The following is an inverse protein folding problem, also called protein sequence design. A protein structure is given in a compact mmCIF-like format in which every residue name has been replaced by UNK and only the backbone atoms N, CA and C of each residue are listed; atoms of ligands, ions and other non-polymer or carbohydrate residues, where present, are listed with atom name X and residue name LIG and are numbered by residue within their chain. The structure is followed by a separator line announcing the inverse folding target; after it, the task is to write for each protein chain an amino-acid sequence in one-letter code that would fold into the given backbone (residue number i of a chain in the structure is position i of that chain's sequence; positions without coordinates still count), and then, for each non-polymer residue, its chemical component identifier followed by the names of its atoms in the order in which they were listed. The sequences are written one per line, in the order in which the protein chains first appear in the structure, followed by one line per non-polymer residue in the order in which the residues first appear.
data_IF_839040581549
#
_entry.id   IF_839040581549
#
_cell.length_a   1.000
_cell.length_b   1.000
_cell.length_c   1.000
_cell.angle_alpha   90.00
_cell.angle_beta   90.00
_cell.angle_gamma   90.00
#
_symmetry.space_group_name_H-M   'P 1'
#
loop_
_entity.id
_entity.type
_entity.pdbx_description
1 polymer ?
#
# COMPACT_ATOMS: atom_id res chain seq x y z
N UNK A 1 18.06 68.43 43.14
CA UNK A 1 19.42 68.84 44.02
C UNK A 1 19.42 67.56 44.23
N UNK A 2 20.84 67.29 44.19
CA UNK A 2 21.83 66.36 44.39
C UNK A 2 22.08 64.98 44.14
N UNK A 3 22.36 64.36 43.30
CA UNK A 3 23.35 63.33 42.91
C UNK A 3 23.97 62.97 44.13
N UNK A 4 23.59 61.73 44.57
CA UNK A 4 24.66 60.99 45.21
C UNK A 4 24.86 59.52 44.54
N UNK A 5 26.02 58.96 44.55
CA UNK A 5 26.94 58.08 43.74
C UNK A 5 27.58 56.82 44.36
N UNK A 6 27.89 55.42 43.89
CA UNK A 6 28.82 54.90 44.04
C UNK A 6 28.05 53.73 45.08
N UNK A 7 28.54 52.30 45.54
CA UNK A 7 29.38 51.88 44.31
C UNK A 7 29.08 50.32 43.74
N UNK A 8 28.54 49.54 42.25
CA UNK A 8 28.72 48.63 42.29
C UNK A 8 30.40 47.37 42.39
N UNK A 9 30.19 46.82 43.32
CA UNK A 9 31.14 45.40 43.52
C UNK A 9 31.25 44.65 41.67
N UNK A 10 32.79 44.96 41.36
CA UNK A 10 32.62 44.15 39.87
C UNK A 10 33.45 42.78 40.57
N UNK A 11 32.90 41.87 40.49
CA UNK A 11 33.32 40.23 40.19
C UNK A 11 33.43 39.67 39.11
N UNK A 12 35.38 39.50 39.12
CA UNK A 12 35.41 39.12 37.80
C UNK A 12 35.69 37.35 37.88
N UNK A 13 34.29 36.79 36.41
CA UNK A 13 33.98 35.76 36.18
C UNK A 13 34.71 35.55 34.88
N UNK A 14 36.14 34.52 35.17
CA UNK A 14 37.03 33.92 34.03
C UNK A 14 36.35 33.22 32.88
N UNK A 15 36.27 34.01 32.23
CA UNK A 15 36.01 33.09 30.99
C UNK A 15 36.69 32.28 30.53
N UNK A 16 37.03 30.52 31.25
CA UNK A 16 37.29 29.88 30.46
C UNK A 16 37.42 29.77 28.25
N UNK A 17 37.72 29.75 27.83
CA UNK A 17 38.07 30.15 26.12
C UNK A 17 37.49 28.44 25.72
N UNK A 18 36.70 28.29 25.75
CA UNK A 18 36.28 26.54 24.88
C UNK A 18 36.60 27.09 23.61
N UNK A 19 37.58 26.51 23.02
CA UNK A 19 37.83 26.46 21.64
C UNK A 19 36.31 25.91 20.86
N UNK A 20 35.77 26.55 20.15
CA UNK A 20 34.63 26.36 19.77
C UNK A 20 34.99 25.71 18.45
N UNK A 21 34.68 24.56 17.80
CA UNK A 21 34.79 24.39 16.31
C UNK A 21 33.52 24.50 15.60
N UNK A 22 34.22 25.06 14.55
CA UNK A 22 33.78 25.71 13.53
C UNK A 22 32.24 24.90 13.31
N UNK A 23 30.88 25.48 13.70
CA UNK A 23 29.67 24.71 13.17
C UNK A 23 29.87 24.89 11.67
N UNK A 24 30.16 23.01 11.47
CA UNK A 24 30.03 22.89 10.24
C UNK A 24 28.50 22.91 9.58
N UNK A 25 28.62 23.63 8.50
CA UNK A 25 27.49 23.68 7.79
C UNK A 25 26.50 22.30 7.04
N UNK A 26 25.28 22.36 7.77
CA UNK A 26 24.38 21.57 7.17
C UNK A 26 24.19 21.30 6.01
N UNK A 27 25.50 19.86 5.53
CA UNK A 27 25.59 19.68 4.28
C UNK A 27 23.65 18.83 4.17
N UNK A 28 23.05 19.36 2.80
CA UNK A 28 21.79 18.81 2.78
C UNK A 28 21.97 17.51 2.01
N UNK A 29 22.67 16.82 2.11
CA UNK A 29 22.73 15.90 1.43
C UNK A 29 23.42 14.16 2.41
N UNK A 30 22.35 13.53 3.16
CA UNK A 30 21.90 12.92 3.54
C UNK A 30 20.61 12.27 4.01
N UNK A 31 19.85 12.45 3.21
CA UNK A 31 18.72 11.62 2.91
C UNK A 31 19.14 9.85 3.06
N UNK A 32 18.44 9.10 4.11
CA UNK A 32 19.00 7.98 4.46
C UNK A 32 18.83 6.95 3.35
N UNK A 33 20.04 6.45 2.68
CA UNK A 33 20.06 5.49 1.33
C UNK A 33 19.02 4.78 1.72
N UNK A 34 18.06 4.78 1.20
CA UNK A 34 17.02 3.74 0.75
C UNK A 34 18.26 2.84 -0.01
N UNK A 35 18.47 1.68 0.49
CA UNK A 35 19.50 0.56 0.30
C UNK A 35 17.91 0.06 0.02
N UNK A 36 17.58 -0.20 -1.37
CA UNK A 36 16.99 -1.76 -1.72
C UNK A 36 17.68 -2.83 -1.48
N UNK A 37 16.67 -3.23 -0.15
CA UNK A 37 17.55 -4.86 0.78
C UNK A 37 17.63 -5.49 -0.73
N UNK A 38 19.12 -6.36 -0.93
CA UNK A 38 19.25 -6.94 -2.22
C UNK A 38 18.22 -8.07 -1.62
N UNK A 39 17.18 -8.86 -2.94
CA UNK A 39 16.21 -9.58 -2.77
C UNK A 39 16.94 -11.04 -2.13
N UNK A 40 17.92 -11.37 -1.20
CA UNK A 40 18.49 -12.37 -0.65
C UNK A 40 18.78 -12.43 0.76
N UNK A 41 18.25 -11.55 1.72
CA UNK A 41 18.24 -11.80 3.07
C UNK A 41 16.81 -11.90 3.92
N UNK A 42 15.49 -11.99 3.47
CA UNK A 42 14.58 -12.56 4.42
C UNK A 42 13.31 -13.35 2.87
N UNK A 43 13.63 -14.62 3.16
CA UNK A 43 12.89 -15.59 2.49
C UNK A 43 11.18 -15.02 2.66
N UNK A 44 10.68 -14.54 3.72
CA UNK A 44 9.64 -14.18 4.12
C UNK A 44 9.29 -13.10 3.20
N UNK A 45 10.09 -11.81 3.18
CA UNK A 45 9.73 -10.32 3.00
C UNK A 45 10.05 -10.18 1.56
N UNK A 46 9.84 -10.85 0.35
CA UNK A 46 10.59 -10.64 -1.19
C UNK A 46 9.24 -10.44 -1.95
N UNK A 47 9.06 -9.39 -2.34
CA UNK A 47 9.10 -8.56 -3.44
C UNK A 47 7.56 -7.11 -2.97
N UNK A 48 6.99 -7.18 -3.89
CA UNK A 48 5.72 -5.79 -3.23
C UNK A 48 4.97 -5.93 -2.38
N UNK A 49 4.88 -7.47 -1.86
CA UNK A 49 4.08 -7.39 -0.95
C UNK A 49 4.40 -7.00 0.70
N UNK A 50 5.69 -6.57 0.55
CA UNK A 50 6.89 -5.81 1.75
C UNK A 50 7.07 -4.46 1.19
N UNK A 51 6.32 -3.81 -0.01
CA UNK A 51 7.37 -2.44 0.02
C UNK A 51 6.11 -1.45 0.67
N UNK A 52 6.58 -0.43 0.22
CA UNK A 52 5.80 0.30 1.11
C UNK A 52 4.82 0.14 2.13
N UNK A 53 4.16 0.79 2.78
CA UNK A 53 2.59 0.44 3.60
C UNK A 53 2.00 -0.88 3.78
N UNK A 54 2.93 -2.17 2.58
CA UNK A 54 1.93 -3.08 2.84
C UNK A 54 1.86 -4.23 3.73
N UNK A 55 0.90 -4.79 4.01
CA UNK A 55 0.70 -5.50 5.35
C UNK A 55 1.33 -6.87 5.52
N UNK A 56 2.22 -7.15 6.60
CA UNK A 56 4.21 -7.51 6.87
C UNK A 56 3.21 -8.40 7.95
N UNK A 57 3.33 -9.33 8.21
CA UNK A 57 3.00 -10.49 9.47
C UNK A 57 4.43 -11.46 9.81
N UNK A 58 5.32 -11.30 11.24
CA UNK A 58 6.86 -12.34 11.24
C UNK A 58 7.24 -12.07 9.97
N UNK A 59 7.94 -11.11 9.01
CA UNK A 59 8.19 -10.51 7.56
C UNK A 59 7.97 -11.22 6.69
N UNK A 60 6.73 -11.81 6.66
CA UNK A 60 6.25 -12.26 5.86
C UNK A 60 5.02 -11.34 5.31
N UNK A 61 5.03 -10.83 3.25
CA UNK A 61 4.23 -10.42 2.90
C UNK A 61 2.43 -11.17 2.92
N UNK A 62 1.76 -10.08 3.54
CA UNK A 62 0.98 -11.04 4.07
C UNK A 62 -0.70 -10.00 3.71
N UNK A 63 -1.16 -10.32 2.42
CA UNK A 63 -1.85 -9.17 1.37
C UNK A 63 -3.07 -9.82 1.46
N UNK A 64 -3.64 -11.64 1.60
CA UNK A 64 -4.55 -12.10 1.44
C UNK A 64 -4.81 -13.64 2.59
N UNK A 65 -6.10 -13.59 2.53
CA UNK A 65 -6.29 -14.86 3.66
C UNK A 65 -7.67 -15.34 3.21
N UNK A 66 -7.95 -16.75 3.54
CA UNK A 66 -9.26 -17.64 3.22
C UNK A 66 -10.32 -17.78 4.58
N UNK A 67 -11.49 -17.61 4.20
CA UNK A 67 -12.51 -17.56 5.46
C UNK A 67 -12.45 -19.22 6.08
N UNK A 68 -12.06 -20.13 4.99
CA UNK A 68 -12.25 -21.29 5.32
C UNK A 68 -10.93 -22.26 5.26
N UNK A 69 -10.20 -21.64 6.50
CA UNK A 69 -9.05 -22.78 6.82
C UNK A 69 -7.79 -22.97 5.41
N UNK A 70 -7.86 -21.87 4.53
CA UNK A 70 -6.94 -22.54 3.29
C UNK A 70 -5.63 -21.80 3.46
N UNK A 71 -4.91 -22.52 2.87
CA UNK A 71 -3.26 -21.29 3.55
C UNK A 71 -3.44 -20.57 2.19
N UNK A 72 -2.65 -19.34 2.77
CA UNK A 72 -2.39 -18.73 1.66
C UNK A 72 -0.76 -18.89 1.47
N UNK A 73 -0.20 -18.21 0.31
CA UNK A 73 1.11 -18.83 -0.11
C UNK A 73 2.21 -18.68 0.59
N UNK A 74 2.27 -17.84 1.82
CA UNK A 74 3.22 -17.98 2.72
C UNK A 74 2.89 -18.83 4.26
N UNK A 75 2.19 -19.64 3.39
CA UNK A 75 1.29 -20.60 5.58
C UNK A 75 0.54 -20.22 5.54
N UNK A 76 -0.17 -19.60 6.20
CA UNK A 76 -1.36 -18.60 6.89
C UNK A 76 -2.18 -19.21 7.00
N UNK A 77 -2.84 -19.49 7.59
CA UNK A 77 -4.18 -20.24 7.83
C UNK A 77 -5.28 -19.35 8.84
N UNK A 78 -6.39 -18.92 8.12
CA UNK A 78 -7.52 -18.17 9.20
C UNK A 78 -8.59 -19.16 9.45
N UNK A 79 -8.55 -19.02 10.96
CA UNK A 79 -9.55 -20.23 11.68
C UNK A 79 -10.55 -19.30 11.47
N UNK A 80 -10.75 -18.72 12.49
CA UNK A 80 -12.21 -18.06 12.92
C UNK A 80 -12.05 -16.61 13.08
N UNK A 81 -12.74 -15.68 13.71
CA UNK A 81 -12.74 -14.36 14.46
C UNK A 81 -13.15 -14.87 16.20
N UNK A 82 -12.13 -14.52 16.86
CA UNK A 82 -12.95 -14.43 18.15
C UNK A 82 -13.32 -13.21 19.22
N UNK A 83 -13.74 -13.09 19.62
CA UNK A 83 -14.58 -11.79 20.24
C UNK A 83 -14.90 -12.24 22.10
N UNK A 84 -14.55 -11.45 22.85
CA UNK A 84 -14.75 -12.46 24.36
C UNK A 84 -14.82 -13.75 24.57
N UNK A 85 -14.39 -14.44 24.17
CA UNK A 85 -14.14 -16.37 24.02
C UNK A 85 -15.01 -16.51 23.00
N UNK A 86 -15.70 -16.10 22.44
CA UNK A 86 -16.89 -16.36 21.97
C UNK A 86 -16.52 -16.68 20.06
N UNK A 87 -16.91 -17.04 19.26
CA UNK A 87 -16.17 -17.63 18.26
C UNK A 87 -16.87 -17.44 17.08
N UNK A 88 -16.77 -16.89 16.11
CA UNK A 88 -17.67 -16.48 15.14
C UNK A 88 -16.83 -16.97 13.86
N UNK A 89 -17.66 -17.29 12.71
CA UNK A 89 -16.85 -17.34 11.37
C UNK A 89 -16.87 -15.98 10.70
N UNK A 90 -15.57 -15.48 9.79
CA UNK A 90 -15.00 -14.19 9.29
C UNK A 90 -15.43 -14.49 7.57
N UNK A 91 -16.29 -13.41 7.50
CA UNK A 91 -16.80 -13.06 6.19
C UNK A 91 -16.61 -11.60 5.69
N UNK A 92 -15.81 -11.42 4.94
CA UNK A 92 -16.09 -10.07 3.91
C UNK A 92 -16.50 -10.20 2.83
N UNK A 93 -17.71 -9.15 2.95
CA UNK A 93 -18.41 -9.24 1.47
C UNK A 93 -18.24 -7.95 1.12
N UNK A 94 -17.63 -7.79 -0.07
CA UNK A 94 -17.32 -6.17 -0.86
C UNK A 94 -16.10 -6.24 0.00
N UNK A 95 -16.63 -4.74 0.77
CA UNK A 95 -15.43 -4.09 1.29
C UNK A 95 -15.41 -3.86 2.95
N UNK A 96 -16.45 -4.91 3.45
CA UNK A 96 -16.95 -5.34 5.05
C UNK A 96 -16.87 -6.47 5.66
N UNK A 97 -16.01 -6.83 6.43
CA UNK A 97 -15.71 -7.73 7.54
C UNK A 97 -17.34 -7.89 8.45
N UNK A 98 -17.53 -8.89 8.63
CA UNK A 98 -18.77 -9.59 9.55
C UNK A 98 -18.25 -10.81 10.18
N UNK A 99 -18.80 -10.65 11.44
CA UNK A 99 -18.54 -12.44 12.53
C UNK A 99 -19.78 -12.72 12.58
N UNK A 100 -19.72 -13.76 11.91
CA UNK A 100 -21.04 -14.53 12.03
C UNK A 100 -21.14 -15.48 12.90
N UNK A 101 -22.70 -15.55 13.39
CA UNK A 101 -23.17 -16.60 14.60
C UNK A 101 -23.24 -17.70 13.99
N UNK A 102 -23.90 -18.69 15.20
CA UNK A 102 -24.04 -19.93 15.02
C UNK A 102 -25.47 -20.08 13.86
N UNK A 103 -25.54 -20.45 13.06
CA UNK A 103 -26.70 -20.56 11.92
C UNK A 103 -26.49 -19.59 10.87
N UNK A 104 -25.21 -18.99 10.82
CA UNK A 104 -24.67 -17.86 9.62
C UNK A 104 -25.66 -16.58 9.61
N UNK A 105 -26.09 -16.10 10.46
CA UNK A 105 -26.31 -14.52 11.25
C UNK A 105 -25.55 -13.70 11.56
N UNK A 106 -25.57 -12.66 10.74
CA UNK A 106 -24.48 -11.78 11.39
C UNK A 106 -25.22 -11.19 12.82
N UNK A 107 -23.73 -11.35 13.79
CA UNK A 107 -23.62 -10.91 14.77
C UNK A 107 -22.62 -9.94 15.47
N UNK A 108 -21.45 -9.91 14.37
CA UNK A 108 -20.29 -8.56 14.32
C UNK A 108 -20.58 -7.74 13.31
N UNK A 109 -20.41 -6.66 13.40
CA UNK A 109 -20.23 -5.80 12.18
C UNK A 109 -20.10 -4.52 12.65
N UNK A 110 -19.31 -3.45 12.05
CA UNK A 110 -18.82 -2.30 12.11
C UNK A 110 -17.73 -2.23 13.24
N UNK A 111 -17.90 -1.09 14.61
CA UNK A 111 -17.67 -0.87 15.30
C UNK A 111 -18.08 -2.19 16.48
N UNK A 112 -19.18 -3.07 15.95
CA UNK A 112 -18.89 -4.37 17.31
C UNK A 112 -17.74 -5.20 16.97
N UNK A 113 -17.15 -5.19 15.87
CA UNK A 113 -16.00 -6.00 15.46
C UNK A 113 -14.55 -5.58 16.19
N UNK A 114 -14.54 -4.42 17.04
CA UNK A 114 -13.38 -3.74 18.07
C UNK A 114 -13.01 -4.65 18.72
N UNK A 115 -11.77 -5.06 18.96
CA UNK A 115 -11.27 -6.01 19.99
C UNK A 115 -11.47 -7.35 19.95
N UNK A 116 -11.79 -7.28 18.75
CA UNK A 116 -12.01 -8.79 17.80
C UNK A 116 -10.36 -9.12 17.65
N UNK A 117 -10.55 -10.52 16.95
CA UNK A 117 -8.83 -11.18 17.04
C UNK A 117 -9.45 -12.22 15.81
N UNK A 118 -8.82 -11.93 14.42
CA UNK A 118 -8.82 -13.08 13.45
C UNK A 118 -7.59 -13.94 13.85
N UNK A 119 -7.74 -15.31 14.62
CA UNK A 119 -7.33 -16.06 14.72
C UNK A 119 -6.32 -17.28 13.23
N UNK A 120 -5.00 -17.14 13.04
CA UNK A 120 -4.60 -17.95 12.37
C UNK A 120 -3.23 -18.86 13.32
N UNK A 121 -2.90 -19.74 11.88
CA UNK A 121 -1.71 -20.42 12.25
C UNK A 121 -1.04 -20.50 11.13
N UNK A 122 0.27 -21.04 11.04
CA UNK A 122 0.90 -21.18 9.95
C UNK A 122 1.94 -22.55 9.86
N UNK A 123 1.86 -23.13 9.06
CA UNK A 123 2.51 -24.01 8.61
C UNK A 123 3.73 -24.15 8.76
N UNK A 124 4.14 -25.33 9.44
CA UNK A 124 5.70 -25.62 10.54
C UNK A 124 5.83 -24.33 11.42
N UNK A 125 4.78 -23.79 11.79
CA UNK A 125 4.99 -22.78 13.11
C UNK A 125 4.43 -22.89 14.51
N UNK A 126 4.66 -24.04 15.29
CA UNK A 126 3.91 -24.10 16.56
C UNK A 126 3.50 -22.95 17.37
N UNK A 127 1.88 -22.91 17.51
CA UNK A 127 1.13 -22.00 17.97
C UNK A 127 0.05 -20.91 17.08
N UNK A 128 -0.43 -20.25 18.04
CA UNK A 128 -1.48 -19.36 16.69
C UNK A 128 -1.03 -17.71 16.82
N UNK A 129 -1.26 -17.08 15.65
CA UNK A 129 -1.24 -16.22 15.34
C UNK A 129 -2.48 -15.01 15.56
N UNK A 130 -2.77 -13.99 16.49
CA UNK A 130 -3.90 -13.34 16.08
C UNK A 130 -3.65 -11.59 15.61
N UNK A 131 -4.38 -11.82 14.96
CA UNK A 131 -4.54 -10.23 14.48
C UNK A 131 -5.89 -9.90 15.28
N UNK A 132 -5.66 -8.48 15.84
CA UNK A 132 -6.54 -7.81 16.48
C UNK A 132 -6.96 -6.85 15.88
N UNK A 133 -8.37 -6.43 16.32
CA UNK A 133 -8.96 -4.84 15.65
C UNK A 133 -9.10 -3.89 16.62
N UNK A 134 -7.88 -3.09 16.53
CA UNK A 134 -8.07 -2.07 17.54
C UNK A 134 -9.11 -1.10 17.23
N UNK A 135 -9.23 -0.54 15.98
CA UNK A 135 -10.54 0.09 15.40
C UNK A 135 -10.95 0.03 14.29
N UNK A 136 -12.38 0.57 14.26
CA UNK A 136 -13.43 0.13 13.20
C UNK A 136 -13.64 1.80 12.67
N UNK A 137 -13.19 2.11 11.39
CA UNK A 137 -13.66 3.73 10.88
C UNK A 137 -13.94 3.54 9.22
N UNK A 138 -15.04 5.30 9.35
CA UNK A 138 -15.50 5.20 7.94
C UNK A 138 -14.75 6.52 7.66
N UNK A 139 -13.65 7.15 8.09
CA UNK A 139 -12.72 8.50 7.62
C UNK A 139 -12.60 8.20 6.55
N UNK A 140 -12.02 7.08 5.58
CA UNK A 140 -11.60 7.21 4.27
C UNK A 140 -12.67 7.11 2.99
N UNK A 141 -12.93 7.73 2.31
CA UNK A 141 -13.64 7.76 1.17
C UNK A 141 -13.21 7.14 -0.34
N UNK A 142 -14.22 6.44 -0.93
CA UNK A 142 -13.15 6.40 -2.40
C UNK A 142 -12.55 7.63 -3.31
N UNK A 143 -11.66 7.84 -3.59
CA UNK A 143 -11.03 8.66 -4.64
C UNK A 143 -11.28 9.07 -6.19
N UNK A 144 -12.69 7.99 -6.30
CA UNK A 144 -13.17 8.27 -7.75
C UNK A 144 -15.04 8.00 -7.30
N UNK A 145 -15.30 9.06 -8.11
CA UNK A 145 -17.07 8.94 -7.61
C UNK A 145 -17.69 7.70 -7.70
N UNK A 146 -18.48 7.47 -7.50
CA UNK A 146 -19.52 7.97 -5.90
C UNK A 146 -18.18 7.79 -5.14
N UNK A 147 -18.18 9.11 -4.20
CA UNK A 147 -17.49 9.19 -3.46
C UNK A 147 -17.88 8.95 -1.96
N UNK A 148 -18.07 7.42 -1.63
CA UNK A 148 -18.67 6.98 -0.30
C UNK A 148 -17.75 6.66 0.43
N UNK A 149 -17.92 6.68 1.82
CA UNK A 149 -17.44 6.27 2.72
C UNK A 149 -17.05 4.52 2.68
N UNK A 150 -15.91 4.50 3.30
CA UNK A 150 -15.57 2.74 2.89
C UNK A 150 -15.05 2.40 4.74
N UNK A 151 -15.60 0.88 5.20
CA UNK A 151 -14.97 0.65 6.33
C UNK A 151 -13.42 0.49 6.47
N UNK A 152 -12.62 0.98 7.55
CA UNK A 152 -11.06 0.77 7.73
C UNK A 152 -10.57 0.16 8.94
N UNK A 153 -9.62 -0.49 9.36
CA UNK A 153 -9.78 -1.48 10.43
C UNK A 153 -7.84 -0.92 10.64
N UNK A 154 -7.61 -0.16 12.31
CA UNK A 154 -6.60 -0.26 12.67
C UNK A 154 -6.29 -2.27 13.51
N UNK A 155 -4.95 -2.22 12.55
CA UNK A 155 -4.86 -4.02 12.92
C UNK A 155 -3.57 -3.77 13.62
N UNK A 156 -3.25 -4.84 14.36
CA UNK A 156 -2.17 -4.86 15.18
C UNK A 156 -2.36 -6.67 15.15
N UNK A 157 -0.87 -7.67 15.01
CA UNK A 157 -0.51 -8.32 15.63
C UNK A 157 -0.30 -9.29 16.42
N UNK A 158 -0.07 -10.29 17.05
CA UNK A 158 0.83 -11.15 17.64
C UNK A 158 1.44 -12.47 17.77
N UNK A 159 2.00 -12.79 17.88
CA UNK A 159 2.40 -14.44 17.70
C UNK A 159 3.50 -15.52 18.61
N UNK A 160 4.23 -16.80 17.89
CA UNK A 160 4.82 -17.61 18.51
C UNK A 160 6.16 -16.60 19.25
N UNK A 161 6.34 -15.79 17.90
CA UNK A 161 7.77 -15.39 17.76
C UNK A 161 7.66 -14.12 18.28
N UNK A 162 6.21 -13.34 18.14
CA UNK A 162 6.32 -11.95 18.17
C UNK A 162 5.53 -11.68 19.75
N UNK A 163 5.91 -11.31 20.55
CA UNK A 163 5.32 -11.02 21.57
C UNK A 163 4.65 -9.98 22.47
N UNK A 164 5.13 -8.92 21.49
CA UNK A 164 4.19 -7.56 21.73
C UNK A 164 3.13 -7.18 20.15
N UNK A 165 2.62 -6.87 20.39
CA UNK A 165 1.72 -6.12 19.93
C UNK A 165 2.31 -5.66 18.97
N UNK A 166 1.95 -6.21 17.34
CA UNK A 166 2.84 -4.89 16.10
C UNK A 166 2.30 -4.41 15.27
N UNK A 167 1.93 -3.47 14.82
CA UNK A 167 1.05 -3.19 13.52
C UNK A 167 1.23 -3.97 12.27
N UNK A 168 -0.18 -4.81 11.91
CA UNK A 168 0.00 -4.96 10.91
C UNK A 168 0.94 -4.34 9.45
N UNK A 169 0.00 -2.79 9.02
CA UNK A 169 0.69 -1.97 8.19
C UNK A 169 1.96 -0.49 9.34
N UNK A 170 2.85 -1.66 9.03
CA UNK A 170 4.15 -1.25 9.51
C UNK A 170 4.53 0.34 9.07
N UNK A 171 4.07 0.82 8.04
CA UNK A 171 4.90 2.11 7.19
C UNK A 171 4.02 2.65 6.69
N UNK A 172 3.12 3.94 7.58
CA UNK A 172 2.12 4.59 7.19
C UNK A 172 2.25 5.25 6.23
N UNK A 173 2.02 6.16 5.19
CA UNK A 173 1.79 7.25 4.28
C UNK A 173 1.70 8.28 5.25
N UNK A 174 2.51 9.74 4.87
CA UNK A 174 2.01 10.49 5.21
C UNK A 174 0.16 10.86 5.08
N UNK A 175 -0.08 11.69 5.75
CA UNK A 175 -2.01 12.51 5.88
C UNK A 175 -1.95 12.75 4.53
N UNK A 176 -1.15 13.36 4.09
CA UNK A 176 -0.98 14.03 2.65
C UNK A 176 -0.16 13.74 1.80
N UNK A 177 -0.35 13.02 0.68
CA UNK A 177 0.55 12.54 -0.25
C UNK A 177 0.39 12.87 -1.77
N UNK A 178 1.60 13.17 -2.31
CA UNK A 178 1.90 13.91 -3.50
C UNK A 178 0.86 13.64 -4.64
N UNK A 179 0.21 12.41 -4.94
CA UNK A 179 -1.26 12.43 -5.46
C UNK A 179 -2.17 13.20 -5.33
N UNK A 180 -1.95 13.83 -4.72
CA UNK A 180 -3.76 14.93 -4.02
C UNK A 180 -4.51 14.14 -3.17
N UNK A 181 -4.34 12.87 -2.55
CA UNK A 181 -5.42 12.56 -1.86
C UNK A 181 -4.97 12.45 -0.37
N UNK A 182 -5.85 12.10 0.30
CA UNK A 182 -5.40 12.30 1.93
C UNK A 182 -5.99 11.04 2.15
N UNK A 183 -5.08 10.86 3.06
CA UNK A 183 -5.22 9.72 4.18
C UNK A 183 -5.79 9.95 5.06
N UNK A 184 -6.83 10.14 5.46
CA UNK A 184 -7.74 10.05 6.99
C UNK A 184 -7.51 9.15 7.87
N UNK A 185 -7.06 7.83 7.29
CA UNK A 185 -6.61 6.95 8.99
C UNK A 185 -5.47 6.28 7.98
N UNK A 186 -4.24 6.54 8.28
CA UNK A 186 -3.03 6.14 7.40
C UNK A 186 -2.54 4.98 8.28
N UNK A 187 -2.79 4.33 9.12
CA UNK A 187 -2.30 3.19 10.16
C UNK A 187 -3.49 2.05 9.74
N UNK A 188 -4.37 2.16 8.76
CA UNK A 188 -5.72 1.21 8.89
C UNK A 188 -5.10 0.63 7.08
N UNK A 189 -6.41 -0.66 7.49
CA UNK A 189 -6.12 -1.50 6.33
C UNK A 189 -7.82 -1.49 5.66
N UNK A 190 -7.90 -1.65 4.32
CA UNK A 190 -9.36 -1.98 4.05
C UNK A 190 -9.29 -3.33 3.80
N UNK A 191 -10.06 -3.97 4.24
CA UNK A 191 -10.47 -5.55 4.18
C UNK A 191 -11.05 -5.35 2.64
N UNK A 192 -11.24 -6.62 1.73
CA UNK A 192 -11.93 -6.57 0.31
C UNK A 192 -12.11 -7.82 -0.32
N UNK A 193 -12.59 -8.55 -0.81
CA UNK A 193 -13.25 -9.72 -1.73
C UNK A 193 -13.46 -9.46 -2.77
N UNK A 194 -13.26 -10.42 -3.84
CA UNK A 194 -13.77 -10.85 -5.47
C UNK A 194 -12.50 -10.31 -6.09
N UNK A 195 -11.68 -9.82 -6.02
CA UNK A 195 -10.37 -10.29 -6.65
C UNK A 195 -8.95 -11.16 -5.59
N UNK A 196 -8.06 -11.98 -6.18
CA UNK A 196 -6.75 -12.45 -5.72
C UNK A 196 -5.78 -12.16 -6.54
N UNK A 197 -4.60 -12.06 -5.91
CA UNK A 197 -3.15 -11.93 -6.32
C UNK A 197 -2.43 -12.47 -6.21
N UNK A 198 -1.40 -12.83 -7.22
CA UNK A 198 -0.43 -13.68 -7.14
C UNK A 198 1.04 -12.59 -6.41
N UNK A 199 2.41 -13.41 -6.00
CA UNK A 199 3.01 -13.14 -5.98
C UNK A 199 4.10 -11.97 -7.13
N UNK A 200 3.74 -12.52 -8.45
CA UNK A 200 4.20 -12.12 -9.44
C UNK A 200 3.32 -10.83 -9.70
N UNK A 201 2.37 -10.15 -9.02
CA UNK A 201 1.82 -8.92 -9.55
C UNK A 201 0.34 -9.33 -10.01
N UNK A 202 0.20 -10.45 -10.35
CA UNK A 202 -1.35 -10.86 -11.40
C UNK A 202 -2.51 -11.28 -10.50
N UNK A 203 -3.69 -10.57 -11.26
CA UNK A 203 -4.66 -11.05 -10.71
C UNK A 203 -5.30 -12.63 -11.44
N UNK A 204 -5.21 -13.02 -10.31
CA UNK A 204 -5.46 -14.65 -10.58
C UNK A 204 -7.05 -14.97 -10.67
N UNK A 205 -7.52 -13.81 -9.74
CA UNK A 205 -9.08 -14.28 -9.81
C UNK A 205 -9.38 -12.75 -9.80
N UNK A 206 -10.59 -12.31 -10.60
CA UNK A 206 -11.22 -10.86 -10.93
C UNK A 206 -13.02 -11.21 -10.43
N UNK A 207 -13.25 -12.08 -10.27
CA UNK A 207 -14.97 -12.00 -10.09
C UNK A 207 -14.96 -12.91 -8.26
N UNK A 208 -15.99 -12.40 -7.72
CA UNK A 208 -16.16 -13.32 -6.42
C UNK A 208 -16.59 -14.75 -6.55
N UNK A 209 -16.72 -15.26 -8.02
CA UNK A 209 -17.42 -16.55 -8.32
C UNK A 209 -15.45 -16.76 -8.38
N UNK A 210 -14.65 -16.77 -9.38
CA UNK A 210 -12.94 -16.76 -9.16
C UNK A 210 -12.64 -17.06 -7.80
N UNK A 211 -12.59 -15.53 -7.07
CA UNK A 211 -12.13 -15.55 -5.83
C UNK A 211 -12.33 -16.75 -4.74
N UNK A 212 -13.76 -16.87 -4.50
CA UNK A 212 -14.12 -17.78 -3.72
C UNK A 212 -14.18 -17.11 -2.59
N UNK A 213 -13.99 -18.04 -1.11
CA UNK A 213 -13.49 -16.86 0.09
C UNK A 213 -12.41 -16.59 0.53
N UNK A 214 -11.96 -16.14 -0.73
CA UNK A 214 -10.60 -14.91 -0.51
C UNK A 214 -10.58 -13.58 -0.34
N UNK A 215 -10.53 -13.03 0.55
CA UNK A 215 -10.15 -11.48 0.73
C UNK A 215 -8.69 -11.12 0.81
N UNK A 216 -8.48 -9.92 0.45
CA UNK A 216 -7.49 -8.96 0.55
C UNK A 216 -7.58 -7.95 1.84
N UNK A 217 -5.61 -7.70 2.21
CA UNK A 217 -5.41 -7.20 2.99
C UNK A 217 -4.71 -5.52 2.57
N UNK A 218 -5.56 -4.40 2.12
CA UNK A 218 -4.98 -3.20 1.89
C UNK A 218 -4.63 -2.34 2.60
N UNK A 219 -3.76 -2.30 2.73
CA UNK A 219 -2.99 -1.57 4.07
C UNK A 219 -3.09 0.57 3.24
N UNK A 220 -3.23 1.33 4.29
CA UNK A 220 -2.84 2.48 3.30
C UNK A 220 -1.82 3.18 2.51
N UNK A 221 -2.18 3.70 1.53
CA UNK A 221 -0.89 3.60 0.88
C UNK A 221 -0.44 2.52 -0.29
N UNK A 222 -0.66 1.23 0.16
CA UNK A 222 -0.33 0.54 -0.97
C UNK A 222 -1.27 0.33 -1.70
N UNK A 223 -0.49 -0.43 -3.07
CA UNK A 223 -1.07 -0.66 -4.29
C UNK A 223 -2.42 -1.33 -4.14
N UNK A 224 -2.72 -2.27 -3.22
CA UNK A 224 -4.31 -2.77 -3.34
C UNK A 224 -4.85 -1.73 -2.78
N UNK A 225 -4.80 -0.98 -1.84
CA UNK A 225 -5.44 0.13 -1.23
C UNK A 225 -5.86 1.01 -2.32
N UNK A 226 -4.67 1.68 -3.13
CA UNK A 226 -5.31 2.80 -4.31
C UNK A 226 -6.32 1.81 -5.14
N UNK A 227 -5.79 0.53 -5.50
CA UNK A 227 -6.53 0.01 -6.52
C UNK A 227 -8.29 -0.19 -6.10
N UNK A 228 -8.81 -0.25 -5.08
CA UNK A 228 -9.79 -0.32 -4.10
C UNK A 228 -10.47 1.31 -4.03
N UNK A 229 -9.45 2.02 -3.50
CA UNK A 229 -10.46 3.26 -3.67
C UNK A 229 -10.12 3.91 -4.72
N UNK A 230 -9.52 3.60 -5.93
CA UNK A 230 -9.77 4.17 -7.12
C UNK A 230 -10.97 3.67 -7.97
N UNK A 231 -11.59 2.51 -7.68
CA UNK A 231 -12.54 1.38 -8.18
C UNK A 231 -12.11 0.68 -8.81
N UNK A 232 -11.22 0.35 -8.79
CA UNK A 232 -10.52 -0.80 -9.67
C UNK A 232 -10.23 -2.21 -9.26
N UNK A 233 -11.15 -2.86 -8.16
CA UNK A 233 -11.36 -4.02 -7.81
C UNK A 233 -12.58 -4.68 -8.15
N UNK A 234 -13.04 -5.60 -7.56
CA UNK A 234 -14.56 -6.28 -8.16
C UNK A 234 -15.25 -5.30 -6.96
N UNK A 235 -14.85 -5.65 -5.35
CA UNK A 235 -15.56 -5.27 -4.77
C UNK A 235 -15.33 -3.69 -4.36
N UNK A 236 -14.93 -2.72 -5.06
CA UNK A 236 -14.99 -1.14 -4.90
C UNK A 236 -15.62 -1.24 -6.64
N UNK A 237 -16.41 -1.83 -7.45
CA UNK A 237 -16.92 -1.48 -8.42
C UNK A 237 -18.00 -0.57 -8.37
N UNK A 238 -18.60 0.55 -8.95
CA UNK A 238 -19.73 1.73 -9.15
C UNK A 238 -20.86 0.68 -9.28
N UNK A 239 -22.05 1.50 -8.24
CA UNK A 239 -23.62 1.07 -8.63
C UNK A 239 -23.86 1.56 -10.32
N UNK A 240 -24.21 0.49 -10.99
CA UNK A 240 -24.86 1.04 -12.13
C UNK A 240 -24.07 1.41 -13.44
N UNK A 241 -22.29 0.98 -12.83
CA UNK A 241 -21.01 1.13 -14.13
C UNK A 241 -21.09 -0.02 -14.52
N UNK A 242 -20.46 -0.88 -15.60
CA UNK A 242 -19.56 -2.09 -15.73
C UNK A 242 -18.65 -1.85 -15.27
N UNK A 243 -18.22 -2.98 -14.30
CA UNK A 243 -17.24 -3.27 -13.29
C UNK A 243 -15.65 -3.35 -14.44
N UNK A 244 -14.53 -2.67 -13.74
CA UNK A 244 -13.14 -2.56 -14.45
C UNK A 244 -13.24 -4.23 -14.79
N UNK A 245 -12.73 -4.19 -16.10
CA UNK A 245 -12.24 -5.73 -16.82
C UNK A 245 -10.69 -5.97 -15.49
N UNK A 246 -10.44 -7.64 -15.56
CA UNK A 246 -9.48 -8.32 -15.10
C UNK A 246 -7.94 -7.56 -15.80
N UNK A 247 -7.97 -7.10 -16.95
CA UNK A 247 -6.95 -6.65 -18.51
C UNK A 247 -6.63 -4.75 -17.41
N UNK A 248 -7.79 -4.47 -17.09
CA UNK A 248 -7.54 -3.00 -16.72
C UNK A 248 -7.28 -2.64 -15.49
N UNK A 249 -7.45 -3.76 -14.44
CA UNK A 249 -7.20 -3.96 -12.61
C UNK A 249 -5.49 -3.69 -12.67
N UNK A 250 -5.08 -4.98 -13.77
CA UNK A 250 -3.98 -5.70 -13.85
C UNK A 250 -3.17 -4.41 -14.62
N UNK A 251 -3.20 -3.65 -15.37
CA UNK A 251 -2.60 -2.75 -16.24
C UNK A 251 -2.55 -1.16 -15.09
N UNK A 252 -3.39 -1.15 -14.17
CA UNK A 252 -3.56 -0.24 -12.97
C UNK A 252 -2.16 -1.00 -12.11
N UNK A 253 -2.58 -2.01 -11.66
CA UNK A 253 -1.94 -2.55 -11.12
C UNK A 253 -0.36 -2.50 -11.49
N UNK A 254 -0.18 -2.86 -12.87
CA UNK A 254 0.99 -2.48 -13.31
C UNK A 254 1.54 -1.28 -13.01
N UNK A 255 0.93 -0.33 -13.77
CA UNK A 255 1.53 1.08 -13.27
C UNK A 255 1.68 1.13 -11.91
N UNK A 256 1.14 1.19 -11.05
CA UNK A 256 1.18 1.83 -8.87
C UNK A 256 2.49 0.53 -9.12
N UNK A 257 3.03 -0.41 -9.05
CA UNK A 257 4.03 -1.07 -9.20
C UNK A 257 5.28 -1.66 -9.68
N UNK A 258 5.32 -0.18 -10.43
CA UNK A 258 6.23 -0.14 -11.93
C UNK A 258 6.48 -1.60 -12.61
N UNK A 259 5.87 -2.47 -12.72
CA UNK A 259 5.89 -3.39 -13.07
C UNK A 259 5.82 -3.43 -14.65
N UNK A 260 6.86 -2.78 -15.29
CA UNK A 260 7.15 -2.64 -16.67
C UNK A 260 7.34 -3.61 -17.14
N UNK A 261 8.13 -4.56 -17.07
CA UNK A 261 8.23 -5.85 -17.64
C UNK A 261 7.42 -6.68 -17.84
N UNK A 262 6.19 -7.11 -16.88
CA UNK A 262 5.14 -7.62 -16.70
C UNK A 262 5.53 -9.00 -15.72
N UNK A 263 7.02 -9.46 -15.30
CA UNK A 263 7.38 -9.62 -14.87
C UNK A 263 6.89 -10.12 -13.25
N UNK A 264 6.65 -9.33 -12.60
CA UNK A 264 6.37 -9.05 -11.26
C UNK A 264 7.16 -8.08 -10.29
N UNK A 265 8.34 -7.76 -11.41
CA UNK A 265 9.36 -6.56 -10.35
C UNK A 265 9.10 -5.48 -10.10
N UNK A 266 9.35 -5.10 -9.12
CA UNK A 266 9.07 -3.41 -8.32
C UNK A 266 10.18 -2.55 -9.30
N UNK A 267 9.50 -2.03 -10.47
CA UNK A 267 10.36 -0.78 -10.36
C UNK A 267 9.96 1.07 -10.20
N UNK A 268 9.54 1.38 -8.73
CA UNK A 268 8.70 1.82 -8.42
C UNK A 268 9.08 2.06 -6.95
N UNK A 269 9.53 3.25 -5.92
CA UNK A 269 9.55 3.56 -4.89
C UNK A 269 8.52 4.47 -4.22
N UNK A 270 7.71 3.54 -2.78
CA UNK A 270 7.23 4.42 -2.20
C UNK A 270 7.19 6.03 -2.08
N UNK A 271 6.08 6.83 -2.13
CA UNK A 271 5.60 7.92 -2.23
C UNK A 271 6.08 8.67 -3.52
N UNK A 272 6.73 7.82 -4.75
CA UNK A 272 6.92 8.39 -5.96
C UNK A 272 5.47 8.87 -6.18
N UNK A 273 5.36 9.77 -6.28
CA UNK A 273 4.01 10.33 -7.51
C UNK A 273 3.84 10.44 -8.86
N UNK A 274 2.58 10.01 -9.13
CA UNK A 274 2.33 9.95 -10.74
C UNK A 274 0.79 10.33 -10.82
N UNK A 275 1.18 11.07 -11.93
CA UNK A 275 -0.45 11.57 -13.19
C UNK A 275 -0.50 9.97 -13.70
N UNK A 276 -2.01 9.81 -13.81
CA UNK A 276 -2.73 8.66 -15.05
C UNK A 276 -4.22 8.95 -15.15
N UNK A 277 -4.35 8.65 -16.40
CA UNK A 277 -5.25 8.06 -17.34
C UNK A 277 -6.11 6.81 -17.03
N UNK A 278 -6.92 6.49 -17.02
CA UNK A 278 -7.54 5.41 -17.45
C UNK A 278 -8.79 4.97 -18.47
N UNK A 279 -8.50 4.03 -19.86
CA UNK A 279 -9.04 3.81 -20.93
C UNK A 279 -10.89 3.98 -20.13
N UNK A 280 -11.87 4.02 -19.64
CA UNK A 280 -12.85 3.75 -19.21
C UNK A 280 -13.27 5.22 -18.80
N UNK A 281 -12.48 6.23 -18.30
CA UNK A 281 -12.52 7.65 -18.20
C UNK A 281 -12.97 7.28 -16.60
N UNK A 282 -12.52 6.49 -15.69
CA UNK A 282 -12.67 6.50 -13.77
C UNK A 282 -11.92 7.41 -13.56
N UNK A 283 -10.75 7.19 -14.12
CA UNK A 283 -9.41 8.60 -13.25
C UNK A 283 -9.26 9.16 -15.13
N UNK A 284 -9.12 10.54 -14.12
CA UNK A 284 -8.33 11.12 -15.33
C UNK A 284 -7.04 11.77 -14.67
N UNK A 285 -5.94 12.28 -16.13
CA UNK A 285 -4.82 13.07 -16.21
C UNK A 285 -5.08 13.94 -15.25
N UNK A 286 -4.61 14.53 -14.40
CA UNK A 286 -4.11 16.17 -14.06
C UNK A 286 -3.09 16.65 -14.58
N UNK A 287 -2.63 17.87 -13.89
CA UNK A 287 -1.71 18.46 -14.73
C UNK A 287 -0.19 18.03 -14.84
N UNK A 288 0.77 17.53 -15.44
CA UNK A 288 1.99 16.44 -15.14
C UNK A 288 2.65 17.44 -16.57
N UNK A 289 3.93 17.30 -16.40
CA UNK A 289 5.27 17.61 -17.06
C UNK A 289 5.51 16.86 -18.44
N UNK A 290 5.58 15.60 -18.13
CA UNK A 290 5.80 14.68 -19.39
C UNK A 290 4.84 13.09 -19.25
N UNK A 291 5.04 12.55 -20.55
CA UNK A 291 4.23 11.39 -20.67
C UNK A 291 4.88 10.03 -20.03
N UNK A 292 4.45 9.28 -19.22
CA UNK A 292 5.48 8.28 -18.88
C UNK A 292 5.35 7.05 -19.86
N UNK A 293 4.57 6.16 -19.52
CA UNK A 293 4.19 5.04 -20.32
C UNK A 293 2.74 4.89 -20.26
N UNK A 294 2.26 3.65 -21.66
CA UNK A 294 1.13 3.40 -22.10
C UNK A 294 1.23 1.89 -21.42
N UNK A 295 0.72 1.86 -20.45
CA UNK A 295 0.10 0.17 -19.91
C UNK A 295 -1.14 -0.53 -20.33
N UNK A 296 -0.08 -2.00 -21.06
CA UNK A 296 -1.57 -2.70 -21.12
C UNK A 296 -0.54 -4.26 -21.03
N UNK A 297 -1.62 -5.34 -20.90
CA UNK A 297 -1.45 -6.57 -20.80
C UNK A 297 -0.46 -6.85 -19.56
N UNK A 298 -0.40 -5.99 -18.48
CA UNK A 298 0.10 -6.17 -17.22
C UNK A 298 1.24 -5.69 -17.18
N UNK A 299 2.04 -5.14 -18.41
CA UNK A 299 3.21 -4.15 -18.55
C UNK A 299 3.01 -3.31 -19.39
N UNK A 300 4.58 -2.14 -19.16
CA UNK A 300 4.64 -1.01 -20.23
C UNK A 300 4.22 -1.74 -21.72
N UNK A 301 3.77 -0.46 -22.32
CA UNK A 301 3.68 -0.88 -24.01
C UNK A 301 4.76 -0.24 -24.72
N UNK A 302 4.87 1.05 -23.81
CA UNK A 302 6.11 2.11 -24.72
C UNK A 302 6.25 2.86 -23.12
N UNK A 303 7.32 3.08 -23.20
CA UNK A 303 7.69 4.01 -22.16
C UNK A 303 8.67 5.44 -22.81
N UNK A 304 8.20 6.41 -22.44
CA UNK A 304 9.06 8.06 -22.79
C UNK A 304 9.90 8.43 -21.66
N UNK A 305 9.44 8.35 -20.83
CA UNK A 305 10.34 9.38 -19.45
C UNK A 305 10.00 7.95 -18.17
N UNK A 306 10.89 7.87 -17.72
CA UNK A 306 10.44 7.08 -16.49
C UNK A 306 10.79 8.41 -15.38
N UNK A 307 9.68 8.00 -14.07
CA UNK A 307 8.92 8.87 -13.07
C UNK A 307 10.07 9.19 -12.16
N UNK A 308 11.08 7.88 -12.16
CA UNK A 308 12.03 7.89 -11.60
C UNK A 308 13.94 8.45 -12.05
N UNK A 309 13.94 8.74 -13.22
CA UNK A 309 15.12 8.65 -13.97
C UNK A 309 15.74 9.75 -13.27
N UNK A 310 15.21 10.88 -12.80
CA UNK A 310 15.97 11.69 -12.12
C UNK A 310 16.51 11.42 -10.73
N UNK A 311 16.32 10.42 -10.22
CA UNK A 311 16.62 10.52 -8.40
C UNK A 311 16.92 9.27 -8.35
N UNK A 312 16.96 7.98 -9.39
CA UNK A 312 16.99 6.58 -9.04
C UNK A 312 17.07 5.80 -10.95
N UNK A 313 18.68 6.32 -11.66
CA UNK A 313 18.77 6.21 -12.51
C UNK A 313 19.01 4.97 -13.14
N UNK A 314 19.52 4.14 -11.90
CA UNK A 314 19.84 3.04 -11.50
C UNK A 314 18.93 1.61 -12.06
N UNK A 315 17.76 2.49 -11.84
CA UNK A 315 16.60 1.35 -12.03
C UNK A 315 16.34 1.29 -13.48
N UNK A 316 16.49 2.33 -14.29
CA UNK A 316 16.05 2.57 -15.46
C UNK A 316 17.11 1.46 -16.71
N UNK A 317 18.30 1.41 -15.90
CA UNK A 317 19.12 0.39 -16.60
C UNK A 317 18.89 -1.14 -16.02
N UNK A 318 18.69 -1.45 -14.76
CA UNK A 318 18.14 -2.70 -14.41
C UNK A 318 16.76 -3.24 -15.85
N UNK A 319 15.86 -2.06 -15.76
CA UNK A 319 14.54 -2.09 -16.43
C UNK A 319 15.42 -2.49 -17.45
N UNK A 320 15.90 -2.08 -18.47
CA UNK A 320 17.01 -2.05 -20.14
C UNK A 320 17.74 -3.94 -19.81
N UNK A 321 18.24 -4.15 -18.63
CA UNK A 321 18.52 -5.42 -18.70
C UNK A 321 17.58 -6.17 -18.86
N UNK A 322 16.36 -6.32 -17.64
CA UNK A 322 15.64 -7.04 -17.74
C UNK A 322 14.81 -7.48 -19.05
N UNK A 323 13.96 -6.58 -19.55
CA UNK A 323 12.86 -6.69 -20.36
C UNK A 323 13.42 -5.75 -21.72
N UNK A 324 14.78 -5.51 -21.81
CA UNK A 324 15.22 -4.90 -23.15
C UNK A 324 14.99 -3.67 -23.21
N UNK A 325 14.87 -2.56 -24.21
CA UNK A 325 14.36 -0.93 -24.12
C UNK A 325 13.14 -1.20 -24.97
N UNK A 326 12.65 -0.68 -23.92
CA UNK A 326 11.05 -0.83 -24.77
C UNK A 326 11.21 0.31 -25.56
N UNK A 327 9.90 0.76 -26.73
CA UNK A 327 10.14 1.60 -27.34
C UNK A 327 9.07 2.96 -26.95
N UNK A 328 10.26 4.09 -27.29
CA UNK A 328 9.10 5.13 -26.84
C UNK A 328 7.98 5.39 -27.44
N UNK A 329 6.97 6.03 -26.39
CA UNK A 329 5.58 6.37 -26.91
C UNK A 329 5.48 7.49 -27.75
N UNK A 330 5.32 7.30 -29.14
CA UNK A 330 5.05 8.00 -30.14
C UNK A 330 3.70 8.99 -29.99
N UNK A 331 3.74 10.31 -30.32
CA UNK A 331 2.58 11.37 -30.54
C UNK A 331 1.35 10.36 -31.27
N UNK A 332 1.43 9.78 -32.38
CA UNK A 332 0.46 9.03 -32.80
C UNK A 332 -0.19 7.94 -31.35
N UNK A 333 0.88 7.33 -31.22
CA UNK A 333 0.09 6.20 -30.37
C UNK A 333 -0.47 6.93 -28.92
N UNK A 334 0.30 8.24 -28.41
CA UNK A 334 0.03 8.85 -27.18
C UNK A 334 -2.01 9.48 -27.62
N UNK A 335 -2.05 9.92 -29.17
CA UNK A 335 -2.91 10.03 -29.61
C UNK A 335 -4.26 9.18 -29.75
N UNK A 336 -3.99 8.08 -29.47
CA UNK A 336 -4.58 6.55 -29.64
C UNK A 336 -4.07 5.75 -28.62
N UNK A 337 -3.72 6.06 -27.07
CA UNK A 337 -3.17 5.01 -26.64
C UNK A 337 -4.27 3.91 -25.97
N UNK A 338 -5.78 4.54 -25.89
CA UNK A 338 -6.78 3.33 -25.36
C UNK A 338 -6.67 2.30 -26.63
N UNK A 339 -6.11 2.22 -27.66
CA UNK A 339 -6.06 0.91 -28.51
C UNK A 339 -5.23 0.15 -28.33
N UNK A 340 -4.07 0.31 -27.49
CA UNK A 340 -2.60 -0.52 -27.19
C UNK A 340 -2.86 -0.36 -25.48
N UNK A 341 -3.65 0.31 -24.88
CA UNK A 341 -3.31 -0.07 -23.39
C UNK A 341 -4.52 0.09 -22.73
N UNK A 342 -4.65 0.16 -21.29
CA UNK A 342 -5.97 0.11 -20.63
C UNK A 342 -5.66 1.45 -19.58
N UNK A 343 -4.53 2.00 -19.24
CA UNK A 343 -4.05 2.78 -18.82
C UNK A 343 -3.23 3.64 -19.33
N UNK A 344 -3.07 4.98 -19.23
CA UNK A 344 -1.85 5.94 -19.18
C UNK A 344 -1.20 6.60 -18.15
N UNK A 345 0.35 6.97 -18.26
CA UNK A 345 0.59 7.87 -17.15
C UNK A 345 1.63 8.71 -17.77
N UNK A 346 1.73 9.71 -16.62
CA UNK A 346 2.46 10.26 -16.80
C UNK A 346 3.46 10.84 -15.84
N UNK A 347 4.65 11.71 -15.62
CA UNK A 347 5.75 12.80 -14.37
C UNK A 347 4.74 13.56 -13.98
N UNK A 348 4.51 13.85 -13.08
CA UNK A 348 3.98 15.21 -12.42
C UNK A 348 4.36 16.42 -12.79
#
# INVERSE_FOLDING_TARGET
MRHYVLPATITALSLLAACAEPLDRDDPATAPSWNLPDPEEDPGCQGWKCTGNSPVMSGYGFIELHENQVANDVGFRLHHLRKEGIVYHPDVRGDRLYGLGAGGAIALAGPALEHAELVLSRDGTPGEFAIQIHKVNNLVTFWTAPYTTIETYELTYTGPDVAKRTPLCPNPPPPTTGDGHMWAAPGEAILFSGDRYDPNKRIIASTPTEAGDWFNIGCAGSALAKLHLNRFTAAGKRPAQPATSRAERQDVLAMYTGNVCGTGTAYTIPDTQIRWASRNGYHQMGAFATYEAVWGGGRAVCMSSWRLDATHPELREQMKLECGELPPCSQALLGSWQTRGTVLSAVP
#
